data_IF_726163119364
#
_entry.id   IF_726163119364
#
_cell.length_a   1.000
_cell.length_b   1.000
_cell.length_c   1.000
_cell.angle_alpha   90.00
_cell.angle_beta   90.00
_cell.angle_gamma   90.00
#
_symmetry.space_group_name_H-M   'P 1'
#
loop_
_entity.id
_entity.type
_entity.pdbx_description
1 polymer ?
#
# COMPACT_ATOMS: atom_id res chain seq x y z
N UNK A 1 -13.44 -4.68 -12.38
CA UNK A 1 -13.81 -3.79 -10.69
C UNK A 1 -13.78 -2.28 -11.29
N UNK A 2 -14.24 -1.38 -11.00
CA UNK A 2 -14.62 -0.24 -11.03
C UNK A 2 -13.39 0.51 -10.75
N UNK A 3 -12.96 2.02 -11.23
CA UNK A 3 -11.51 2.46 -10.55
C UNK A 3 -11.73 3.35 -9.05
N UNK A 4 -13.05 3.17 -8.53
CA UNK A 4 -13.11 3.68 -6.96
C UNK A 4 -12.45 2.26 -6.13
N UNK A 5 -13.35 1.38 -6.33
CA UNK A 5 -12.85 0.18 -5.62
C UNK A 5 -11.64 -0.17 -5.75
N UNK A 6 -10.99 -0.06 -6.62
CA UNK A 6 -9.66 -0.19 -6.99
C UNK A 6 -8.56 0.60 -5.72
N UNK A 7 -9.41 2.05 -5.84
CA UNK A 7 -8.53 3.13 -5.15
C UNK A 7 -8.88 2.72 -3.31
N UNK A 8 -10.19 2.30 -3.61
CA UNK A 8 -10.61 2.11 -1.77
C UNK A 8 -10.03 0.67 -1.15
N UNK A 9 -9.55 -0.46 -1.86
CA UNK A 9 -8.79 -1.36 -1.57
C UNK A 9 -7.11 -0.89 -1.10
N UNK A 10 -6.66 -0.32 -2.44
CA UNK A 10 -5.43 0.31 -2.33
C UNK A 10 -5.54 1.04 -0.58
N UNK A 11 -6.03 1.92 -0.18
CA UNK A 11 -6.16 2.80 0.72
C UNK A 11 -6.66 2.03 1.71
N UNK A 12 -7.17 0.85 1.44
CA UNK A 12 -7.55 0.03 2.92
C UNK A 12 -5.99 -0.45 3.42
N UNK A 13 -5.55 -1.85 2.21
CA UNK A 13 -4.36 -2.58 2.08
C UNK A 13 -3.19 -1.33 3.07
N UNK A 14 -2.91 -0.21 2.49
CA UNK A 14 -2.04 0.46 2.82
C UNK A 14 -1.96 0.84 4.71
N UNK A 15 -3.26 1.58 4.74
CA UNK A 15 -3.75 2.05 6.57
C UNK A 15 -3.35 0.48 6.95
N UNK A 16 -3.50 -0.40 7.04
CA UNK A 16 -3.61 -1.99 7.54
C UNK A 16 -2.24 -2.34 7.73
N UNK A 17 -1.42 -2.19 6.40
CA UNK A 17 0.16 -2.16 6.20
C UNK A 17 0.90 -1.02 7.28
N UNK A 18 0.41 -0.24 7.16
CA UNK A 18 1.06 1.11 7.91
C UNK A 18 0.99 0.55 9.76
N UNK A 19 -0.08 0.15 10.02
CA UNK A 19 -0.67 -0.07 11.54
C UNK A 19 0.06 -0.98 11.88
N UNK A 20 -0.07 -2.42 11.03
CA UNK A 20 0.74 -3.72 11.34
C UNK A 20 2.55 -3.61 11.51
N UNK A 21 3.11 -2.71 11.00
CA UNK A 21 4.41 -2.42 10.98
C UNK A 21 4.83 -1.52 12.19
N UNK A 22 3.68 -0.12 12.35
CA UNK A 22 3.87 0.14 13.40
C UNK A 22 3.92 -0.43 15.10
N UNK A 23 2.92 -1.69 15.08
CA UNK A 23 2.85 -2.23 16.14
C UNK A 23 4.50 -3.08 16.28
N UNK A 24 5.07 -3.40 15.10
CA UNK A 24 6.37 -3.92 15.54
C UNK A 24 7.55 -3.09 15.77
N UNK A 25 7.54 -1.63 15.38
CA UNK A 25 7.86 -0.42 15.50
C UNK A 25 8.93 -0.82 16.88
N UNK A 26 8.51 -1.15 17.96
CA UNK A 26 9.20 -1.14 19.39
C UNK A 26 10.46 -1.86 19.33
N UNK A 27 10.50 -3.13 18.62
CA UNK A 27 11.43 -3.97 18.70
C UNK A 27 12.55 -3.98 17.65
N UNK A 28 12.86 -3.42 16.85
CA UNK A 28 13.93 -3.83 15.14
C UNK A 28 13.96 -2.74 14.96
N UNK A 29 15.75 -1.68 14.33
CA UNK A 29 15.62 -1.12 13.71
C UNK A 29 15.25 -1.52 12.04
N UNK A 30 14.96 -2.15 11.64
CA UNK A 30 14.66 -3.14 10.51
C UNK A 30 13.22 -2.43 10.31
N UNK A 31 12.44 -2.47 11.10
CA UNK A 31 11.00 -2.39 10.91
C UNK A 31 10.36 -0.81 11.05
N UNK A 32 11.72 0.24 11.22
CA UNK A 32 11.53 1.27 11.40
C UNK A 32 12.00 2.19 10.04
N UNK A 33 12.69 1.46 8.90
CA UNK A 33 12.83 1.67 7.94
C UNK A 33 11.91 1.74 7.14
N UNK A 34 10.92 0.25 7.35
CA UNK A 34 9.96 -0.44 6.08
C UNK A 34 8.38 0.61 6.51
N UNK A 35 8.78 1.02 8.11
CA UNK A 35 7.21 1.78 8.41
C UNK A 35 7.18 2.86 7.69
N UNK A 36 8.27 3.61 7.91
CA UNK A 36 8.41 5.00 7.16
C UNK A 36 8.64 5.12 5.82
N UNK A 37 8.80 4.23 4.80
CA UNK A 37 8.79 3.73 3.44
C UNK A 37 6.86 3.43 3.22
N UNK A 38 6.56 2.77 4.27
CA UNK A 38 4.88 2.78 3.85
C UNK A 38 4.74 3.78 4.51
N UNK A 39 4.48 4.55 5.01
CA UNK A 39 4.37 5.86 5.81
C UNK A 39 4.45 6.53 3.99
N UNK A 40 5.16 7.17 3.66
CA UNK A 40 5.60 7.61 2.11
C UNK A 40 4.25 7.62 1.62
N UNK A 41 4.41 6.31 1.17
CA UNK A 41 3.74 5.50 0.13
C UNK A 41 2.35 5.83 0.55
N UNK A 42 1.71 6.03 1.75
CA UNK A 42 0.85 6.33 2.12
C UNK A 42 0.10 7.53 1.92
N UNK A 43 0.92 8.35 1.99
CA UNK A 43 0.88 10.02 1.94
C UNK A 43 0.58 10.24 0.40
N UNK A 44 1.51 9.85 -0.63
CA UNK A 44 1.37 9.46 -2.10
C UNK A 44 -0.51 9.29 -2.03
N UNK A 45 -0.77 8.20 -1.76
CA UNK A 45 -2.06 7.73 -1.83
C UNK A 45 -3.18 8.81 -2.05
N UNK A 46 -2.68 10.07 -0.95
CA UNK A 46 -3.95 10.80 -0.58
C UNK A 46 -4.06 11.94 -1.59
N UNK A 47 -3.22 11.60 -2.70
CA UNK A 47 -3.15 12.48 -4.37
C UNK A 47 -4.83 11.40 -5.17
N UNK A 48 -5.53 11.82 -5.07
CA UNK A 48 -6.88 11.40 -5.83
C UNK A 48 -6.25 10.70 -7.76
N UNK A 49 -5.09 11.29 -7.82
CA UNK A 49 -4.29 10.72 -8.93
C UNK A 49 -3.25 9.58 -8.88
N UNK A 50 -2.99 9.31 -7.92
CA UNK A 50 -2.48 8.16 -7.71
C UNK A 50 -3.02 7.36 -6.88
N UNK A 51 -4.34 7.53 -6.37
CA UNK A 51 -4.79 6.42 -5.67
C UNK A 51 -5.85 5.93 -6.60
N UNK A 52 -6.64 6.82 -7.70
CA UNK A 52 -7.40 6.24 -8.59
C UNK A 52 -6.80 5.41 -9.75
N UNK A 53 -5.34 5.75 -10.11
CA UNK A 53 -4.39 4.66 -10.70
C UNK A 53 -4.52 3.38 -10.83
N UNK A 54 -4.16 2.90 -12.10
CA UNK A 54 -5.02 1.30 -12.54
C UNK A 54 -3.85 0.75 -13.15
N UNK A 55 -3.10 1.79 -13.71
CA UNK A 55 -1.96 1.14 -14.40
C UNK A 55 -0.58 1.24 -14.15
N UNK A 56 0.44 1.09 -14.45
CA UNK A 56 1.76 1.30 -14.11
C UNK A 56 2.17 2.68 -13.91
N UNK A 57 2.48 2.98 -12.48
CA UNK A 57 2.99 4.34 -12.38
C UNK A 57 4.00 4.59 -13.12
N UNK A 58 4.36 5.53 -13.61
CA UNK A 58 5.87 5.97 -14.23
C UNK A 58 6.89 5.83 -13.19
N UNK A 59 7.82 5.50 -13.22
CA UNK A 59 9.25 5.68 -12.34
C UNK A 59 9.37 7.28 -12.10
N UNK A 60 8.61 7.58 -10.92
CA UNK A 60 8.85 8.64 -10.33
C UNK A 60 10.37 8.99 -9.23
N UNK A 61 10.77 10.01 -8.74
CA UNK A 61 12.41 10.13 -8.10
C UNK A 61 12.67 8.79 -7.53
N UNK A 62 11.48 8.01 -6.92
CA UNK A 62 11.61 6.85 -5.67
C UNK A 62 11.36 5.69 -6.83
N UNK A 63 12.31 4.46 -6.80
CA UNK A 63 12.25 3.71 -7.13
C UNK A 63 11.46 2.55 -6.39
N UNK A 64 11.53 2.38 -4.97
CA UNK A 64 11.39 1.78 -4.29
C UNK A 64 9.35 2.15 -3.61
N UNK A 65 8.91 3.99 -3.68
CA UNK A 65 7.65 3.82 -4.08
C UNK A 65 7.13 3.59 -4.65
N UNK A 66 7.95 3.19 -5.87
CA UNK A 66 6.47 2.76 -7.42
C UNK A 66 6.73 1.34 -7.32
N UNK A 67 8.00 1.12 -6.77
CA UNK A 67 7.14 -0.86 -6.27
C UNK A 67 6.04 -1.02 -5.62
N UNK A 68 6.30 -0.08 -4.07
CA UNK A 68 4.93 -0.51 -3.91
C UNK A 68 3.66 -0.13 -4.09
N UNK A 69 3.77 1.01 -4.88
CA UNK A 69 2.48 1.90 -5.31
C UNK A 69 1.83 0.74 -6.73
N UNK A 70 2.53 0.07 -7.35
CA UNK A 70 2.50 -1.03 -8.82
C UNK A 70 1.54 -2.56 -7.76
N UNK A 71 2.71 -2.45 -6.74
CA UNK A 71 2.40 -3.82 -5.87
C UNK A 71 0.89 -4.00 -5.23
N UNK A 72 0.38 -3.01 -4.65
CA UNK A 72 -1.05 -2.14 -4.07
C UNK A 72 -1.62 -2.36 -5.60
N UNK A 73 -1.41 -1.81 -6.38
CA UNK A 73 -2.77 -1.62 -7.89
C UNK A 73 -3.09 -3.21 -7.61
N UNK A 74 -2.04 -4.15 -7.60
CA UNK A 74 -1.95 -6.07 -8.03
C UNK A 74 -2.64 -6.31 -7.12
N UNK A 75 -2.61 -5.77 -6.18
CA UNK A 75 -3.54 -6.82 -5.18
C UNK A 75 -4.35 -6.44 -4.49
N UNK A 76 -4.97 -4.85 -5.24
CA UNK A 76 -6.06 -4.11 -5.04
C UNK A 76 -7.12 -4.56 -6.47
N UNK A 77 -6.79 -4.95 -7.38
CA UNK A 77 -7.47 -5.30 -8.71
C UNK A 77 -8.01 -6.94 -8.53
N UNK A 78 -7.38 -7.89 -7.72
CA UNK A 78 -7.42 -9.08 -7.67
C UNK A 78 -8.65 -9.55 -6.41
N UNK A 79 -9.73 -10.11 -6.57
CA UNK A 79 -10.41 -10.13 -5.28
C UNK A 79 -9.93 -11.18 -4.32
N UNK A 80 -8.91 -11.96 -4.98
CA UNK A 80 -8.78 -13.25 -4.18
C UNK A 80 -7.21 -12.48 -3.25
N UNK A 81 -6.40 -12.30 -3.96
CA UNK A 81 -5.29 -11.82 -3.09
C UNK A 81 -5.77 -10.61 -2.38
N UNK A 82 -6.77 -9.47 -3.06
CA UNK A 82 -7.03 -8.59 -1.58
C UNK A 82 -7.53 -9.12 -0.40
N UNK A 83 -8.12 -10.05 -0.51
CA UNK A 83 -8.78 -11.23 0.58
C UNK A 83 -7.97 -11.57 1.37
N UNK A 84 -7.03 -12.25 0.71
CA UNK A 84 -5.99 -13.07 1.43
C UNK A 84 -5.56 -12.20 1.75
N UNK A 85 -4.88 -11.12 1.34
CA UNK A 85 -4.33 -10.07 2.35
C UNK A 85 -4.49 -9.54 3.37
N UNK A 86 -6.04 -9.07 2.99
CA UNK A 86 -6.35 -8.26 4.45
C UNK A 86 -7.00 -9.35 5.45
N UNK A 87 -6.79 -10.86 5.21
CA UNK A 87 -6.86 -11.93 6.49
C UNK A 87 -5.85 -12.13 7.33
N UNK A 88 -4.70 -11.43 6.27
CA UNK A 88 -2.86 -11.51 6.60
C UNK A 88 -2.60 -10.73 7.73
N UNK A 89 -3.69 -9.77 7.86
CA UNK A 89 -3.39 -8.66 8.70
C UNK A 89 -4.23 -9.67 9.86
N UNK A 90 -3.15 -9.53 11.20
CA UNK A 90 -3.63 -10.26 12.31
C UNK A 90 -4.34 -8.62 13.24
N UNK A 91 -5.55 -9.22 13.27
CA UNK A 91 -6.50 -8.68 14.44
C UNK A 91 -5.95 -8.07 15.39
#
# INVERSE_FOLDING_TARGET
MNRLAIGYRKLNLQIRQVKELKKFNGSEFANNTRYLEQKKVLIKLLNPFVLMNTGKLPYTSDKHEVKYLNGLTKLASNDRAYNIQLNGFKS
#
